data_IF_831189174297
#
_entry.id   IF_831189174297
#
_cell.length_a   1.000
_cell.length_b   1.000
_cell.length_c   1.000
_cell.angle_alpha   90.00
_cell.angle_beta   90.00
_cell.angle_gamma   90.00
#
_symmetry.space_group_name_H-M   'P 1'
#
loop_
_entity.id
_entity.type
_entity.pdbx_description
1 polymer ?
#
# COMPACT_ATOMS: atom_id res chain seq x y z
N UNK A 1 -16.05 -9.51 11.83
CA UNK A 1 -16.84 -9.00 10.40
C UNK A 1 -16.41 -7.78 9.94
N UNK A 2 -15.42 -8.44 9.24
CA UNK A 2 -14.42 -6.71 8.69
C UNK A 2 -15.28 -6.35 7.40
N UNK A 3 -16.23 -5.07 7.67
CA UNK A 3 -16.91 -4.35 7.16
C UNK A 3 -16.44 -4.24 5.07
N UNK A 4 -17.46 -4.29 4.28
CA UNK A 4 -16.80 -4.79 3.29
C UNK A 4 -16.36 -3.17 2.52
N UNK A 5 -14.89 -2.67 2.26
CA UNK A 5 -14.54 -1.55 2.12
C UNK A 5 -14.87 -1.16 0.56
N UNK A 6 -15.74 -0.08 0.37
CA UNK A 6 -16.23 0.49 -0.83
C UNK A 6 -15.22 1.01 -1.74
N UNK A 7 -14.84 0.76 -2.11
CA UNK A 7 -13.52 1.50 -3.39
C UNK A 7 -14.39 2.11 -4.89
N UNK A 8 -14.24 3.36 -4.96
CA UNK A 8 -14.83 4.08 -5.95
C UNK A 8 -15.21 2.93 -7.32
N UNK A 9 -15.93 2.82 -8.35
CA UNK A 9 -16.11 2.10 -9.06
C UNK A 9 -15.09 2.49 -10.64
N UNK A 10 -15.39 4.12 -10.81
CA UNK A 10 -14.47 4.48 -11.16
C UNK A 10 -13.22 4.32 -11.54
N UNK A 11 -12.67 4.56 -9.61
CA UNK A 11 -10.73 4.27 -9.85
C UNK A 11 -10.46 3.40 -10.06
N UNK A 12 -11.14 2.33 -9.72
CA UNK A 12 -11.34 0.13 -10.55
C UNK A 12 -11.12 0.10 -11.61
N UNK A 13 -12.07 0.61 -12.67
CA UNK A 13 -12.03 0.91 -14.25
C UNK A 13 -11.00 1.38 -14.26
N UNK A 14 -10.30 2.58 -13.90
CA UNK A 14 -9.47 3.75 -14.38
C UNK A 14 -7.94 2.39 -14.24
N UNK A 15 -7.93 1.55 -13.43
CA UNK A 15 -6.83 0.84 -13.02
C UNK A 15 -7.06 -0.55 -14.15
N UNK A 16 -8.29 -1.00 -13.47
CA UNK A 16 -7.94 -2.30 -14.78
C UNK A 16 -7.81 -2.47 -16.03
N UNK A 17 -7.77 -0.72 -16.63
CA UNK A 17 -7.13 -0.91 -17.96
C UNK A 17 -5.84 -0.67 -18.51
N UNK A 18 -5.17 -0.66 -17.13
CA UNK A 18 -3.75 -0.37 -17.25
C UNK A 18 -2.82 -1.69 -17.82
N UNK A 19 -1.70 -1.52 -18.44
CA UNK A 19 -0.85 -2.46 -19.27
C UNK A 19 -0.70 -3.41 -17.62
N UNK A 20 -0.26 -4.85 -17.86
CA UNK A 20 -0.20 -5.60 -17.03
C UNK A 20 1.87 -5.23 -16.89
N UNK A 21 2.11 -5.51 -15.50
CA UNK A 21 3.70 -5.95 -15.50
C UNK A 21 4.34 -6.92 -14.91
N UNK A 22 4.87 -7.71 -15.55
CA UNK A 22 5.55 -9.01 -14.64
C UNK A 22 5.92 -9.44 -13.52
N UNK A 23 5.38 -10.00 -12.66
CA UNK A 23 6.01 -10.11 -11.22
C UNK A 23 5.29 -9.31 -10.44
N UNK A 24 5.78 -9.14 -9.40
CA UNK A 24 5.07 -9.09 -8.03
C UNK A 24 5.18 -7.69 -7.29
N UNK A 25 4.45 -6.71 -6.35
CA UNK A 25 4.75 -6.25 -5.86
C UNK A 25 4.10 -6.19 -4.28
N UNK A 26 5.00 -6.14 -3.42
CA UNK A 26 5.49 -6.06 -2.09
C UNK A 26 4.29 -4.83 -1.18
N UNK A 27 3.58 -5.18 -0.62
CA UNK A 27 2.92 -4.02 0.26
C UNK A 27 3.10 -4.11 1.98
N UNK A 28 3.24 -3.07 2.06
CA UNK A 28 3.16 -3.44 3.92
C UNK A 28 2.84 -1.44 4.26
N UNK A 29 2.87 -1.20 5.44
CA UNK A 29 2.51 -0.37 6.22
C UNK A 29 3.13 -0.50 7.52
N UNK A 30 3.58 0.99 7.82
CA UNK A 30 4.52 0.95 9.25
C UNK A 30 4.53 2.20 9.99
N UNK A 31 4.66 2.27 11.27
CA UNK A 31 4.48 3.84 11.92
C UNK A 31 5.64 4.46 11.69
N UNK A 32 5.40 5.76 10.86
CA UNK A 32 6.87 6.82 10.51
C UNK A 32 7.40 6.99 11.80
N UNK A 33 8.54 6.65 11.56
CA UNK A 33 9.67 7.03 12.97
C UNK A 33 10.10 8.29 12.57
N UNK A 34 9.15 9.10 11.65
CA UNK A 34 9.24 10.77 12.03
C UNK A 34 8.24 11.44 12.12
N UNK A 35 8.51 12.66 13.13
CA UNK A 35 7.02 13.23 13.06
C UNK A 35 6.50 13.58 11.97
N UNK A 36 5.40 13.64 11.84
CA UNK A 36 4.08 13.95 10.28
C UNK A 36 3.65 15.57 11.31
N UNK A 37 4.01 16.50 10.17
CA UNK A 37 2.79 17.68 10.45
C UNK A 37 3.02 18.89 9.45
N UNK A 38 2.38 19.72 9.36
CA UNK A 38 2.73 21.15 8.68
C UNK A 38 3.53 22.03 9.93
N UNK A 39 4.47 22.70 9.08
CA UNK A 39 5.18 24.09 10.27
C UNK A 39 4.25 24.21 10.81
N UNK A 40 4.81 24.71 12.64
CA UNK A 40 3.68 25.41 13.51
C UNK A 40 2.57 24.60 13.38
N UNK A 41 2.17 23.42 13.37
CA UNK A 41 1.45 22.27 13.95
C UNK A 41 1.88 21.15 14.72
N UNK A 42 1.15 20.60 15.62
CA UNK A 42 1.43 19.49 16.80
C UNK A 42 1.65 18.57 15.82
N UNK A 43 3.24 17.87 15.91
CA UNK A 43 3.47 16.74 15.23
C UNK A 43 2.41 15.39 14.99
N UNK A 44 1.62 14.91 14.59
CA UNK A 44 1.27 13.58 14.57
C UNK A 44 2.25 12.43 13.94
N UNK A 45 1.93 11.16 15.14
CA UNK A 45 1.87 9.78 14.89
C UNK A 45 1.31 9.56 13.23
N UNK A 46 2.11 9.05 12.22
CA UNK A 46 1.57 8.84 11.20
C UNK A 46 1.64 7.39 10.86
N UNK A 47 0.81 6.43 10.02
CA UNK A 47 1.68 5.24 8.97
C UNK A 47 1.99 5.57 7.86
N UNK A 48 3.04 4.83 7.18
CA UNK A 48 3.24 4.83 5.74
C UNK A 48 3.23 3.69 5.32
N UNK A 49 2.42 3.77 4.72
CA UNK A 49 2.46 2.56 3.07
C UNK A 49 3.40 2.83 2.22
N UNK A 50 3.58 1.25 2.28
CA UNK A 50 4.83 1.78 0.85
C UNK A 50 4.66 -0.23 0.24
N UNK A 51 5.00 0.48 -0.88
CA UNK A 51 4.33 -0.09 -2.32
C UNK A 51 5.90 -0.20 -3.06
N UNK A 52 6.56 -1.70 -3.28
CA UNK A 52 7.99 -1.85 -4.10
C UNK A 52 7.68 -3.18 -4.74
N UNK A 53 8.59 -2.89 -5.81
CA UNK A 53 8.61 -3.97 -6.85
C UNK A 53 9.29 -5.06 -6.48
N UNK A 54 8.97 -6.14 -6.27
CA UNK A 54 9.47 -7.32 -4.75
C UNK A 54 10.80 -8.17 -5.64
N UNK A 55 11.55 -7.45 -7.01
CA UNK A 55 11.94 -8.31 -7.48
C UNK A 55 13.73 -6.90 -7.49
N UNK A 56 13.34 -5.73 -7.35
CA UNK A 56 14.07 -4.46 -8.32
C UNK A 56 14.49 -3.61 -7.09
N UNK A 57 13.38 -3.74 -5.91
CA UNK A 57 13.28 -3.16 -5.02
C UNK A 57 13.04 -1.40 -5.12
N UNK A 58 12.25 -1.23 -6.30
CA UNK A 58 11.90 -0.14 -6.96
C UNK A 58 11.04 0.85 -6.00
N UNK A 59 10.96 1.29 -5.44
CA UNK A 59 9.38 2.27 -5.00
C UNK A 59 8.71 2.60 -5.52
N UNK A 60 7.22 2.05 -5.94
CA UNK A 60 6.15 2.53 -6.90
C UNK A 60 5.44 3.45 -6.16
N UNK A 61 5.95 3.76 -4.85
CA UNK A 61 4.78 4.42 -4.05
C UNK A 61 4.85 5.09 -2.95
N UNK A 62 4.56 5.77 -2.01
CA UNK A 62 4.53 6.23 -0.42
C UNK A 62 3.54 6.83 -0.21
N UNK A 63 2.77 6.42 0.58
CA UNK A 63 1.71 7.43 1.21
C UNK A 63 1.62 7.66 2.80
N UNK A 64 0.97 8.74 3.13
CA UNK A 64 1.48 8.97 4.43
C UNK A 64 -0.12 8.60 4.73
N UNK A 65 -0.50 7.50 5.92
CA UNK A 65 -2.21 7.40 6.76
C UNK A 65 -1.96 7.66 8.36
N UNK A 66 -3.14 9.08 8.50
CA UNK A 66 -3.23 9.70 9.45
C UNK A 66 -3.89 8.43 10.18
N UNK A 67 -3.65 8.07 11.58
CA UNK A 67 -5.21 7.10 12.12
C UNK A 67 -6.07 8.35 12.74
N UNK A 68 -6.68 9.41 12.14
CA UNK A 68 -7.62 10.37 12.59
C UNK A 68 -8.56 9.84 13.44
N UNK A 69 -9.14 8.65 12.65
CA UNK A 69 -10.17 8.20 12.76
C UNK A 69 -10.20 7.06 13.63
N UNK A 70 -9.77 6.12 14.09
CA UNK A 70 -8.94 5.05 14.75
C UNK A 70 -7.85 3.79 13.47
N UNK A 71 -7.33 2.99 13.89
CA UNK A 71 -7.14 1.87 12.81
C UNK A 71 -7.59 1.65 11.87
N UNK A 72 -8.97 1.04 12.30
CA UNK A 72 -9.47 0.34 10.99
C UNK A 72 -9.99 1.52 9.80
N UNK A 73 -10.68 3.03 10.66
CA UNK A 73 -10.36 3.71 9.60
C UNK A 73 -9.24 4.26 8.57
N UNK A 74 -7.95 3.90 8.84
CA UNK A 74 -7.13 4.18 8.28
C UNK A 74 -6.79 3.00 7.65
N UNK A 75 -6.93 1.61 7.79
CA UNK A 75 -7.01 0.71 7.05
C UNK A 75 -7.89 0.70 5.97
N UNK A 76 -8.82 1.22 5.93
CA UNK A 76 -10.31 1.45 5.04
C UNK A 76 -9.68 2.36 3.75
N UNK A 77 -8.53 2.65 4.32
CA UNK A 77 -7.75 3.54 2.57
C UNK A 77 -6.46 3.08 2.37
N UNK A 78 -6.35 2.38 2.56
CA UNK A 78 -5.23 1.30 2.07
C UNK A 78 -5.69 0.98 0.50
N UNK A 79 -6.76 0.21 0.16
CA UNK A 79 -7.14 -0.24 -1.24
C UNK A 79 -7.12 1.26 -2.31
N UNK A 80 -7.94 2.33 -1.44
CA UNK A 80 -8.18 3.54 -2.32
C UNK A 80 -6.48 3.93 -2.56
N UNK A 81 -6.10 4.23 -1.55
CA UNK A 81 -4.13 4.39 -2.30
C UNK A 81 -3.14 3.40 -2.73
N UNK A 82 -3.48 2.11 -2.51
CA UNK A 82 -3.04 1.51 -3.42
C UNK A 82 -3.36 1.62 -4.89
N UNK A 83 -4.57 1.67 -4.74
CA UNK A 83 -4.88 1.99 -6.62
C UNK A 83 -4.44 3.32 -6.83
N UNK A 84 -4.30 4.44 -6.68
CA UNK A 84 -4.12 5.82 -6.40
C UNK A 84 -2.05 5.42 -7.15
N UNK A 85 -1.47 4.34 -6.24
CA UNK A 85 -0.26 4.68 -6.28
C UNK A 85 -0.31 3.32 -8.12
N UNK A 86 -0.69 2.44 -8.54
CA UNK A 86 -0.81 1.76 -9.35
C UNK A 86 -1.49 2.92 -11.09
N UNK A 87 -2.32 3.61 -10.86
CA UNK A 87 -2.52 4.32 -11.60
C UNK A 87 -1.35 5.67 -11.82
N UNK A 88 -0.77 6.09 -10.83
CA UNK A 88 -0.12 6.69 -11.11
C UNK A 88 1.65 6.13 -11.54
N UNK A 89 2.08 4.95 -11.30
CA UNK A 89 3.23 4.21 -11.74
C UNK A 89 2.74 3.32 -13.50
N UNK A 90 1.31 3.42 -14.02
CA UNK A 90 0.71 3.33 -15.41
C UNK A 90 0.74 2.20 -15.58
N UNK A 91 0.48 0.68 -14.33
CA UNK A 91 0.49 -0.24 -14.68
C UNK A 91 0.07 -0.90 -13.44
N UNK A 92 -0.38 -2.30 -13.46
CA UNK A 92 -1.06 -3.20 -12.40
C UNK A 92 0.22 -4.43 -12.43
N UNK A 93 0.15 -5.09 -11.44
CA UNK A 93 0.91 -6.42 -10.79
C UNK A 93 -0.03 -7.63 -11.23
N UNK A 94 0.96 -8.54 -11.55
CA UNK A 94 0.45 -10.02 -11.46
C UNK A 94 -0.28 -10.17 -10.29
N UNK A 95 0.58 -10.02 -9.43
CA UNK A 95 0.66 -10.65 -7.58
C UNK A 95 0.78 -9.41 -6.42
N UNK A 96 0.54 -9.21 -5.63
CA UNK A 96 1.09 -8.40 -4.50
C UNK A 96 1.08 -9.15 -3.63
N UNK A 97 2.35 -9.38 -2.89
CA UNK A 97 2.66 -9.82 -1.49
C UNK A 97 2.60 -9.04 -0.51
N UNK A 98 2.15 -9.76 0.66
CA UNK A 98 1.50 -8.75 1.81
C UNK A 98 1.97 -9.95 2.92
N UNK A 99 2.52 -9.07 4.24
CA UNK A 99 2.96 -9.85 5.66
C UNK A 99 1.94 -10.11 6.84
N UNK A 100 0.73 -9.29 6.42
CA UNK A 100 -0.31 -9.14 7.70
C UNK A 100 -1.46 -9.79 7.23
N UNK A 101 -2.21 -10.43 7.76
CA UNK A 101 -3.46 -11.03 7.38
C UNK A 101 -4.89 -9.89 7.11
N UNK A 102 -4.41 -8.67 7.71
CA UNK A 102 -5.33 -7.74 7.71
C UNK A 102 -5.43 -7.40 6.14
N UNK A 103 -3.74 -7.18 6.02
CA UNK A 103 -3.59 -6.72 4.39
C UNK A 103 -4.26 -7.42 3.34
N UNK A 104 -4.08 -8.58 3.62
CA UNK A 104 -4.60 -9.79 2.57
C UNK A 104 -5.99 -9.78 2.98
N UNK A 105 -6.64 -9.67 3.70
CA UNK A 105 -8.33 -9.87 3.83
C UNK A 105 -8.82 -8.35 3.16
N UNK A 106 -8.41 -7.39 3.24
CA UNK A 106 -8.47 -5.91 2.73
C UNK A 106 -8.37 -5.72 1.00
N UNK A 107 -7.36 -6.26 0.70
CA UNK A 107 -7.15 -6.50 -0.45
C UNK A 107 -7.60 -8.17 -1.38
N UNK A 108 -7.89 -9.21 -0.84
CA UNK A 108 -8.50 -9.95 -1.54
C UNK A 108 -9.58 -9.44 -2.58
N UNK A 109 -10.86 -8.54 -2.44
CA UNK A 109 -11.63 -8.37 -2.72
C UNK A 109 -10.84 -7.93 -4.71
N UNK A 110 -10.30 -7.65 -4.62
CA UNK A 110 -9.29 -7.02 -5.78
C UNK A 110 -8.48 -8.28 -6.91
N UNK A 111 -8.52 -9.74 -6.28
CA UNK A 111 -8.12 -10.78 -6.74
C UNK A 111 -9.21 -11.02 -8.26
N UNK A 112 -10.48 -10.86 -7.79
CA UNK A 112 -11.57 -11.43 -8.74
C UNK A 112 -11.78 -10.09 -9.78
N UNK A 113 -11.64 -9.23 -8.80
CA UNK A 113 -11.59 -7.58 -9.73
C UNK A 113 -10.92 -6.87 -10.71
N UNK A 114 -9.68 -7.17 -10.15
CA UNK A 114 -8.69 -6.99 -11.47
C UNK A 114 -7.43 -8.14 -11.33
N UNK A 115 -7.84 -9.76 -11.25
CA UNK A 115 -6.92 -10.40 -11.89
C UNK A 115 -5.57 -10.30 -11.30
N UNK A 116 -5.81 -9.96 -10.01
CA UNK A 116 -4.45 -9.46 -9.28
C UNK A 116 -4.21 -10.97 -8.18
N UNK A 117 -3.20 -11.81 -7.77
CA UNK A 117 -3.05 -12.22 -6.75
C UNK A 117 -2.37 -11.71 -5.56
N UNK A 118 -3.39 -12.23 -4.37
CA UNK A 118 -2.93 -11.62 -3.48
C UNK A 118 -2.42 -12.74 -2.30
N UNK A 119 -0.94 -12.56 -1.81
CA UNK A 119 -0.23 -13.86 -1.64
C UNK A 119 0.22 -13.18 0.08
N UNK A 120 -0.40 -14.14 1.09
CA UNK A 120 0.15 -13.48 2.23
C UNK A 120 1.40 -14.42 2.23
N UNK A 121 2.61 -13.86 3.06
CA UNK A 121 3.92 -14.22 2.80
C UNK A 121 4.55 -13.85 4.64
N UNK A 122 5.63 -14.99 4.39
CA UNK A 122 6.25 -14.48 5.72
C UNK A 122 7.07 -13.50 5.58
N UNK A 123 7.96 -12.47 4.64
CA UNK A 123 8.99 -12.15 4.14
C UNK A 123 8.25 -10.99 3.46
N UNK A 124 8.77 -9.69 3.23
CA UNK A 124 8.58 -8.58 2.43
C UNK A 124 10.40 -8.28 2.12
N UNK A 125 11.25 -8.55 1.74
CA UNK A 125 12.30 -8.39 1.55
C UNK A 125 12.56 -6.71 1.03
N UNK A 126 11.72 -6.65 -0.32
CA UNK A 126 11.96 -5.45 -1.23
C UNK A 126 11.38 -4.11 -0.05
N UNK A 127 10.18 -3.86 0.80
CA UNK A 127 9.58 -3.74 1.20
C UNK A 127 10.87 -2.79 2.57
N UNK A 128 11.28 -4.47 3.47
CA UNK A 128 11.60 -4.33 4.15
C UNK A 128 13.22 -3.22 3.85
N UNK A 129 13.96 -3.34 2.99
CA UNK A 129 14.82 -2.76 2.27
C UNK A 129 14.29 -1.28 2.23
N UNK A 130 13.32 -1.18 1.56
CA UNK A 130 12.85 0.46 1.11
C UNK A 130 12.85 1.35 2.60
N UNK A 131 11.79 0.42 3.68
CA UNK A 131 11.99 1.33 4.92
C UNK A 131 12.97 1.31 5.26
N UNK A 132 14.25 0.55 5.64
CA UNK A 132 15.36 0.90 6.13
C UNK A 132 16.17 2.05 5.85
N UNK A 133 16.44 1.76 4.61
CA UNK A 133 16.53 3.26 3.52
C UNK A 133 15.91 4.29 3.68
N UNK A 134 14.63 4.48 4.01
CA UNK A 134 13.86 5.89 4.12
C UNK A 134 13.91 6.07 5.75
N UNK A 135 14.27 5.20 6.74
CA UNK A 135 14.37 5.55 8.04
C UNK A 135 16.18 5.88 8.16
N UNK A 136 16.59 5.72 6.85
CA UNK A 136 18.23 6.01 6.99
C UNK A 136 18.12 7.78 6.69
N UNK A 137 17.63 7.81 5.62
CA UNK A 137 17.65 8.77 4.90
C UNK A 137 17.04 10.30 5.88
N UNK A 138 15.86 9.82 6.45
CA UNK A 138 15.53 10.58 7.37
C UNK A 138 16.25 11.45 8.95
N UNK A 139 16.76 10.68 8.98
CA UNK A 139 17.68 10.73 10.11
C UNK A 139 19.06 12.14 10.04
#
# INVERSE_FOLDING_TARGET
MLTYYEVESAKMDAVSALPRSEGSVEIDYFLSDAPVGSRNERPMCAYVLLMTDAKTGYVLGTEILHATDGLEGMLSRIPSKMLEVFSRSGSIPESIAVSRPVLSQILAPFEDRLAIEVDLTDSLPATTEARRSLGEFLR
#
